data_IF_327038493246
#
_entry.id   IF_327038493246
#
_cell.length_a   1.000
_cell.length_b   1.000
_cell.length_c   1.000
_cell.angle_alpha   90.00
_cell.angle_beta   90.00
_cell.angle_gamma   90.00
#
_symmetry.space_group_name_H-M   'P 1'
#
loop_
_entity.id
_entity.type
_entity.pdbx_description
1 polymer ?
#
# COMPACT_ATOMS: atom_id res chain seq x y z
N UNK A 1 -18.15 19.62 4.26
CA UNK A 1 -18.15 18.27 4.72
C UNK A 1 -16.97 18.35 4.18
N UNK A 2 -15.69 19.18 6.03
CA UNK A 2 -14.18 18.50 5.10
C UNK A 2 -13.67 17.35 4.85
N UNK A 3 -12.96 17.03 4.02
CA UNK A 3 -12.35 15.85 4.04
C UNK A 3 -11.17 15.92 4.80
N UNK A 4 -11.38 15.13 6.04
CA UNK A 4 -9.87 15.53 6.87
C UNK A 4 -8.77 14.95 6.44
N UNK A 5 -8.08 15.86 6.21
CA UNK A 5 -6.58 15.75 5.02
C UNK A 5 -5.84 14.53 6.32
N UNK A 6 -6.37 13.40 6.39
CA UNK A 6 -5.35 12.50 6.42
C UNK A 6 -4.19 12.34 6.25
N UNK A 7 -3.15 12.68 6.34
CA UNK A 7 -1.80 12.39 5.88
C UNK A 7 -1.04 10.68 5.39
N UNK A 8 -1.26 10.30 4.74
CA UNK A 8 -0.61 9.20 4.20
C UNK A 8 0.63 8.60 5.18
N UNK A 9 0.60 7.49 5.82
CA UNK A 9 1.87 7.05 6.83
C UNK A 9 2.57 6.65 5.86
N UNK A 10 2.33 5.85 4.79
CA UNK A 10 3.74 5.73 4.03
C UNK A 10 3.03 5.42 2.23
N UNK A 11 4.11 5.48 1.47
CA UNK A 11 3.66 5.58 -0.20
C UNK A 11 4.79 4.78 -0.32
N UNK A 12 4.10 3.51 -1.23
CA UNK A 12 5.36 2.60 -1.95
C UNK A 12 4.27 1.54 -2.96
N UNK A 13 5.20 1.09 -3.19
CA UNK A 13 3.89 -0.36 -3.79
C UNK A 13 3.58 -1.52 -2.61
N UNK A 14 2.75 -1.77 -2.28
CA UNK A 14 1.98 -2.79 -1.15
C UNK A 14 2.06 -4.03 -1.35
N UNK A 15 2.47 -5.01 -0.34
CA UNK A 15 2.34 -6.03 -0.45
C UNK A 15 1.64 -7.05 0.46
N UNK A 16 0.47 -7.48 0.54
CA UNK A 16 -0.04 -7.89 1.37
C UNK A 16 -0.23 -9.75 1.55
N UNK A 17 0.56 -9.89 3.04
CA UNK A 17 0.73 -11.69 3.04
C UNK A 17 -0.23 -12.01 4.37
N UNK A 18 -1.19 -12.79 4.23
CA UNK A 18 -1.74 -13.72 5.62
C UNK A 18 -0.57 -14.29 6.34
N UNK A 19 -0.93 -14.10 7.35
CA UNK A 19 -0.28 -14.42 8.90
C UNK A 19 -1.20 -15.69 9.30
N UNK A 20 -0.37 -16.63 10.52
CA UNK A 20 -1.21 -17.78 10.68
C UNK A 20 -2.29 -17.41 11.68
N UNK A 21 -1.97 -16.15 12.24
CA UNK A 21 -3.02 -16.00 13.30
C UNK A 21 -4.26 -15.25 12.71
N UNK A 22 -4.37 -15.20 11.23
CA UNK A 22 -5.39 -15.13 10.68
C UNK A 22 -5.28 -13.40 10.05
N UNK A 23 -4.28 -12.59 10.62
CA UNK A 23 -4.72 -10.86 10.25
C UNK A 23 -3.42 -11.08 9.35
N UNK A 24 -3.13 -9.75 8.72
CA UNK A 24 -2.59 -9.54 7.51
C UNK A 24 -1.18 -8.86 7.98
N UNK A 25 -0.06 -9.37 7.28
CA UNK A 25 1.14 -7.88 7.25
C UNK A 25 0.78 -7.14 5.29
N UNK A 26 1.12 -5.98 6.03
CA UNK A 26 1.04 -5.22 5.19
C UNK A 26 2.62 -4.47 4.86
N UNK A 27 3.21 -4.61 3.33
CA UNK A 27 4.72 -4.08 3.89
C UNK A 27 4.76 -3.49 2.16
N UNK A 28 5.29 -2.25 2.71
CA UNK A 28 5.49 -1.40 1.70
C UNK A 28 6.53 -1.26 1.23
N UNK A 29 7.16 -0.59 -0.32
CA UNK A 29 8.25 -1.49 -0.93
C UNK A 29 8.78 -0.68 -1.92
N UNK A 30 10.01 -0.47 -2.11
CA UNK A 30 10.29 0.48 -3.81
C UNK A 30 9.89 -0.61 -4.97
N UNK A 31 9.62 -1.48 -4.96
CA UNK A 31 9.01 -2.71 -6.36
C UNK A 31 9.12 -3.69 -5.93
N UNK A 32 8.47 -4.44 -6.63
CA UNK A 32 7.89 -6.04 -6.69
C UNK A 32 8.18 -6.78 -8.01
N UNK A 33 9.47 -7.83 -7.04
CA UNK A 33 9.66 -8.22 -8.69
C UNK A 33 9.62 -9.68 -8.43
N UNK A 34 8.45 -10.64 -8.99
CA UNK A 34 8.32 -12.34 -9.22
C UNK A 34 7.07 -12.16 -8.11
N UNK A 35 6.54 -10.74 -7.42
CA UNK A 35 5.93 -11.25 -6.66
C UNK A 35 6.70 -10.78 -5.05
N UNK A 36 7.74 -10.88 -5.12
CA UNK A 36 8.42 -10.63 -3.74
C UNK A 36 8.87 -9.10 -3.44
N UNK A 37 8.30 -8.48 -2.72
CA UNK A 37 8.83 -7.04 -2.09
C UNK A 37 10.38 -6.80 -2.22
N UNK A 38 10.85 -5.85 -3.11
CA UNK A 38 12.28 -5.50 -2.73
C UNK A 38 12.28 -3.67 -2.21
N UNK A 39 13.66 -4.16 -1.24
CA UNK A 39 13.71 -2.96 -0.30
C UNK A 39 12.52 -1.97 0.69
N UNK A 40 11.90 -3.00 1.59
CA UNK A 40 11.25 -3.19 2.35
C UNK A 40 11.00 -1.79 3.19
N UNK A 41 10.55 -1.07 3.17
CA UNK A 41 10.67 0.02 4.38
C UNK A 41 9.88 0.61 5.46
N UNK A 42 8.50 0.04 5.08
CA UNK A 42 7.80 0.29 5.97
C UNK A 42 6.59 -1.22 6.03
N UNK A 43 6.32 -1.80 7.53
CA UNK A 43 5.84 -2.78 7.29
C UNK A 43 4.80 -2.52 8.76
N UNK A 44 3.14 -2.89 8.42
CA UNK A 44 2.31 -2.71 9.19
C UNK A 44 1.96 -4.46 9.50
N UNK A 45 1.50 -4.50 10.83
CA UNK A 45 1.71 -5.78 11.43
C UNK A 45 0.65 -6.10 12.12
N UNK A 46 -0.16 -6.99 12.09
CA UNK A 46 -1.54 -7.34 13.32
C UNK A 46 -2.72 -6.74 12.34
N UNK A 47 -2.38 -6.51 10.84
CA UNK A 47 -3.81 -6.08 10.00
C UNK A 47 -5.19 -6.70 9.96
N UNK A 48 -5.76 -6.53 10.93
CA UNK A 48 -7.36 -7.40 10.86
C UNK A 48 -8.09 -6.81 9.94
N UNK A 49 -8.19 -5.27 9.40
CA UNK A 49 -9.29 -4.63 8.14
C UNK A 49 -7.85 -4.21 7.49
N UNK A 50 -8.42 -4.81 6.37
CA UNK A 50 -7.61 -4.24 4.71
C UNK A 50 -8.42 -3.95 4.03
N UNK A 51 -8.71 -2.37 3.97
CA UNK A 51 -9.84 -1.82 2.65
C UNK A 51 -8.65 -0.86 1.63
N UNK A 52 -8.76 -1.69 0.38
CA UNK A 52 -8.64 -1.10 -0.85
C UNK A 52 -9.44 -0.40 -1.55
N UNK A 53 -9.32 0.60 -2.05
CA UNK A 53 -9.68 1.86 -2.12
C UNK A 53 -9.96 1.79 -3.79
N UNK A 54 -10.95 2.44 -4.67
CA UNK A 54 -11.06 2.10 -6.15
C UNK A 54 -9.37 3.21 -6.42
N UNK A 55 -9.66 2.24 -7.82
CA UNK A 55 -8.53 2.57 -8.35
C UNK A 55 -7.07 1.80 -8.42
N UNK A 56 -6.89 0.85 -7.50
CA UNK A 56 -5.63 0.42 -6.67
C UNK A 56 -6.14 -0.82 -7.39
N UNK A 57 -4.60 -1.67 -8.18
CA UNK A 57 -4.81 -2.57 -8.98
C UNK A 57 -3.94 -3.53 -8.02
N UNK A 58 -4.56 -4.12 -8.02
CA UNK A 58 -3.55 -5.56 -7.06
C UNK A 58 -3.83 -6.82 -8.09
N UNK A 59 -2.30 -7.63 -7.87
CA UNK A 59 -2.29 -8.90 -8.31
C UNK A 59 -2.07 -9.91 -7.05
N UNK A 60 -2.56 -11.05 -7.42
CA UNK A 60 -2.67 -12.22 -6.69
C UNK A 60 -1.47 -13.57 -7.29
N UNK A 61 -0.61 -13.98 -6.37
CA UNK A 61 0.18 -14.37 -6.35
C UNK A 61 0.25 -15.78 -5.11
N UNK A 62 0.93 -16.76 -4.96
CA UNK A 62 1.19 -17.88 -4.31
C UNK A 62 1.54 -17.47 -3.24
N UNK A 63 2.55 -16.58 -2.72
CA UNK A 63 2.80 -15.91 -1.63
C UNK A 63 1.82 -14.38 -0.78
N UNK A 64 1.07 -14.02 -1.47
CA UNK A 64 -0.07 -13.15 -1.44
C UNK A 64 -0.37 -11.91 -2.56
N UNK A 65 -1.05 -11.04 -2.23
CA UNK A 65 -1.63 -10.35 -3.11
C UNK A 65 -0.22 -8.91 -2.93
N UNK A 66 -0.44 -8.29 -4.30
CA UNK A 66 0.51 -6.77 -3.99
C UNK A 66 0.10 -5.99 -5.29
N UNK A 67 0.20 -4.61 -5.13
CA UNK A 67 -0.16 -3.81 -5.91
C UNK A 67 0.60 -3.68 -7.26
N UNK A 68 0.65 -3.05 -8.57
CA UNK A 68 0.68 -3.30 -9.95
C UNK A 68 1.36 -1.47 -9.69
N UNK A 69 1.14 -0.73 -8.91
CA UNK A 69 1.26 0.42 -8.73
C UNK A 69 1.97 1.45 -7.31
N UNK A 70 2.27 2.19 -7.34
CA UNK A 70 2.42 3.09 -5.95
C UNK A 70 1.01 3.61 -6.04
N UNK A 71 1.16 3.11 -4.58
CA UNK A 71 0.22 3.85 -3.31
C UNK A 71 0.36 4.60 -2.59
N UNK A 72 -0.84 5.15 -1.68
CA UNK A 72 -0.64 5.81 -0.43
C UNK A 72 -1.42 4.95 0.33
N UNK A 73 -0.52 4.35 1.63
CA UNK A 73 -1.28 4.13 2.26
C UNK A 73 -1.05 4.60 3.79
N UNK A 74 -2.49 4.36 4.89
CA UNK A 74 -2.89 4.91 6.27
C UNK A 74 -2.99 3.99 7.31
N UNK A 75 -2.43 4.28 7.93
CA UNK A 75 -2.63 3.12 8.98
C UNK A 75 -2.58 4.26 10.39
N UNK A 76 -4.19 5.07 10.31
CA UNK A 76 -4.07 5.84 11.69
C UNK A 76 -5.11 4.87 12.52
N UNK A 77 -5.83 3.99 12.17
CA UNK A 77 -6.59 2.59 13.61
C UNK A 77 -5.84 1.77 13.68
N UNK A 78 -5.46 1.25 14.64
CA UNK A 78 -4.96 0.09 14.96
C UNK A 78 -5.42 -0.89 14.53
N UNK A 79 -4.59 -1.73 13.51
CA UNK A 79 -5.45 -2.88 12.83
C UNK A 79 -5.99 -2.20 11.61
N UNK A 80 -6.19 -1.43 11.29
CA UNK A 80 -7.05 -0.68 10.12
C UNK A 80 -5.63 -0.59 9.44
N UNK A 81 -5.51 -0.95 8.03
CA UNK A 81 -4.97 -0.41 6.75
C UNK A 81 -5.85 -0.04 5.25
N UNK A 82 -5.81 1.33 5.09
CA UNK A 82 -6.39 1.79 4.07
C UNK A 82 -5.25 1.77 3.00
N UNK A 83 -5.53 1.16 1.79
CA UNK A 83 -4.76 1.33 0.45
C UNK A 83 -5.04 2.24 -0.48
N UNK A 84 -4.81 3.54 -0.92
CA UNK A 84 -5.75 4.01 -1.66
C UNK A 84 -4.60 4.17 -3.42
N UNK A 85 -5.27 4.03 -4.07
CA UNK A 85 -4.44 5.07 -5.42
C UNK A 85 -3.96 6.57 -5.09
N UNK A 86 -2.74 6.90 -5.74
CA UNK A 86 -2.22 7.95 -5.57
C UNK A 86 -3.06 9.06 -6.43
N UNK A 87 -3.82 10.29 -5.58
CA UNK A 87 -4.25 10.64 -6.50
C UNK A 87 -3.53 12.04 -6.95
N UNK A 88 -3.88 11.98 -8.49
CA UNK A 88 -3.21 13.06 -9.13
C UNK A 88 -3.52 14.36 -8.92
N UNK A 89 -2.22 15.20 -8.91
CA UNK A 89 -2.53 16.30 -8.37
C UNK A 89 -2.09 16.98 -7.01
N UNK A 90 -2.12 15.49 -6.14
CA UNK A 90 -2.01 15.65 -4.34
C UNK A 90 0.05 16.43 -4.20
N UNK A 91 0.16 15.33 -5.27
CA UNK A 91 2.15 15.62 -4.88
C UNK A 91 3.20 15.64 -5.69
N UNK A 92 3.41 16.69 -6.03
CA UNK A 92 4.07 16.61 -7.49
C UNK A 92 5.49 16.18 -7.51
N UNK A 93 5.99 15.28 -6.60
CA UNK A 93 7.53 14.68 -6.48
C UNK A 93 7.06 13.47 -6.73
N UNK A 94 6.04 12.71 -6.39
CA UNK A 94 5.74 11.34 -6.55
C UNK A 94 4.94 11.28 -8.05
N UNK A 95 4.43 12.39 -8.65
CA UNK A 95 4.31 12.05 -10.15
C UNK A 95 5.45 11.85 -11.18
N UNK A 96 6.16 12.64 -10.71
CA UNK A 96 7.85 12.67 -11.51
C UNK A 96 8.22 11.51 -11.24
N UNK A 97 8.46 10.86 -10.15
CA UNK A 97 9.08 9.27 -10.41
C UNK A 97 7.86 7.83 -10.87
N UNK A 98 6.81 8.34 -10.99
CA UNK A 98 5.87 7.49 -11.58
C UNK A 98 5.74 7.97 -12.95
N UNK A 99 6.11 9.02 -13.34
CA UNK A 99 6.95 9.16 -15.08
C UNK A 99 7.84 8.35 -15.79
N UNK A 100 9.27 8.25 -14.70
CA UNK A 100 10.27 7.77 -14.99
C UNK A 100 10.39 6.34 -15.11
N UNK A 101 9.66 5.66 -14.54
CA UNK A 101 9.81 3.99 -14.41
C UNK A 101 8.60 3.81 -15.41
#
# INVERSE_FOLDING_TARGET
MSADYQSPTDHGFAVVQAMDDGTKKVMVCDSVVGGEPQNVYAIHFKCTSLRVGPGVRMEHGAAGSHTRQVVEVFSAERGVVEVRALQRGGNPVLEEEARRR
#
